data_IF_623605413481
#
_entry.id   IF_623605413481
#
_cell.length_a   1.000
_cell.length_b   1.000
_cell.length_c   1.000
_cell.angle_alpha   90.00
_cell.angle_beta   90.00
_cell.angle_gamma   90.00
#
_symmetry.space_group_name_H-M   'P 1'
#
loop_
_entity.id
_entity.type
_entity.pdbx_description
1 polymer ?
#
# COMPACT_ATOMS: atom_id res chain seq x y z
N UNK A 1 -8.14 20.60 14.28
CA UNK A 1 -8.58 19.67 14.55
C UNK A 1 -7.73 18.88 14.77
N UNK A 2 -6.82 18.28 15.60
CA UNK A 2 -6.02 17.17 16.09
C UNK A 2 -6.30 15.61 15.65
N UNK A 3 -5.52 15.56 14.56
CA UNK A 3 -5.70 13.57 14.02
C UNK A 3 -4.42 12.91 14.85
N UNK A 4 -4.62 11.76 15.55
CA UNK A 4 -4.05 10.61 15.92
C UNK A 4 -4.33 9.42 15.28
N UNK A 5 -3.10 8.75 14.49
CA UNK A 5 -3.40 7.24 14.40
C UNK A 5 -2.68 6.42 15.14
N UNK A 6 -3.57 5.47 15.83
CA UNK A 6 -2.56 4.21 16.64
C UNK A 6 -1.84 3.52 15.35
N UNK A 7 -0.94 3.12 16.18
CA UNK A 7 0.20 2.60 15.68
C UNK A 7 -0.11 1.26 15.32
N UNK A 8 -0.86 0.24 15.57
CA UNK A 8 -1.53 -0.59 15.71
C UNK A 8 -2.51 -0.88 13.99
N UNK A 9 -2.80 0.59 13.47
CA UNK A 9 -3.44 0.63 12.45
C UNK A 9 -2.45 0.52 11.19
N UNK A 10 -1.28 1.95 11.46
CA UNK A 10 -0.15 1.92 10.46
C UNK A 10 0.21 0.99 10.21
N UNK A 11 1.10 -0.19 11.48
CA UNK A 11 1.12 -1.15 11.20
C UNK A 11 0.32 -2.57 10.33
N UNK A 12 -0.94 -2.34 10.52
CA UNK A 12 -1.47 -3.64 10.12
C UNK A 12 -1.95 -3.05 8.24
N UNK A 13 -1.99 -2.04 7.97
CA UNK A 13 -1.86 -1.74 6.57
C UNK A 13 -0.38 -2.06 6.23
N UNK A 14 1.02 -1.68 6.49
CA UNK A 14 1.96 -1.86 6.17
C UNK A 14 2.28 -3.43 5.77
N UNK A 15 1.46 -4.41 6.81
CA UNK A 15 1.78 -5.42 6.77
C UNK A 15 0.50 -6.03 5.43
N UNK A 16 -0.78 -5.21 5.07
CA UNK A 16 -1.48 -6.03 4.11
C UNK A 16 -0.55 -5.20 2.72
N UNK A 17 -0.11 -3.95 2.98
CA UNK A 17 0.42 -3.99 1.47
C UNK A 17 1.55 -4.57 0.42
N UNK A 18 2.57 -5.46 2.16
CA UNK A 18 3.59 -6.19 2.04
C UNK A 18 3.20 -7.45 1.40
N UNK A 19 2.01 -7.56 1.46
CA UNK A 19 1.32 -8.87 1.23
C UNK A 19 0.33 -9.31 -0.15
N UNK A 20 0.02 -8.24 -0.62
CA UNK A 20 -0.86 -7.93 -1.69
C UNK A 20 0.52 -7.23 -2.72
N UNK A 21 0.86 -6.84 -2.69
CA UNK A 21 2.04 -6.60 -3.32
C UNK A 21 1.68 -5.78 -4.73
N UNK A 22 0.56 -4.65 -4.61
CA UNK A 22 0.59 -3.73 -4.75
C UNK A 22 -0.47 -2.97 -3.90
N UNK A 23 -0.78 -2.01 -5.04
CA UNK A 23 -1.90 -0.08 -4.50
C UNK A 23 -3.13 -0.79 -3.49
N UNK A 24 -2.95 -1.12 -2.26
CA UNK A 24 -4.11 -1.12 -1.31
C UNK A 24 -5.18 0.19 -0.78
N UNK A 25 -6.13 -0.28 -0.50
CA UNK A 25 -6.88 1.10 0.86
C UNK A 25 -7.59 0.29 1.06
N UNK A 26 -8.50 1.34 1.31
CA UNK A 26 -9.84 1.15 2.52
C UNK A 26 -10.35 2.38 3.10
N UNK A 27 -11.11 1.59 4.37
CA UNK A 27 -11.65 2.58 5.20
C UNK A 27 -10.87 2.57 6.86
N UNK A 28 -10.90 3.79 7.20
CA UNK A 28 -10.41 3.80 8.56
C UNK A 28 -11.51 4.26 9.43
N UNK A 29 -11.66 3.98 10.41
CA UNK A 29 -12.80 3.49 11.52
C UNK A 29 -12.02 3.84 13.11
N UNK A 30 -12.76 4.55 13.84
CA UNK A 30 -12.82 5.91 14.80
C UNK A 30 -13.41 6.51 15.92
N UNK A 31 -12.87 7.33 16.88
CA UNK A 31 -13.61 8.16 17.22
C UNK A 31 -13.66 9.78 16.88
N UNK A 32 -14.72 10.57 16.94
CA UNK A 32 -14.45 11.61 16.62
C UNK A 32 -14.61 12.40 18.14
N UNK A 33 -13.71 13.63 18.47
CA UNK A 33 -13.95 14.24 20.02
C UNK A 33 -14.80 15.48 19.58
N UNK A 34 -15.94 15.67 20.12
CA UNK A 34 -16.56 17.30 19.25
C UNK A 34 -16.99 17.92 20.68
N UNK A 35 -16.31 19.65 20.92
CA UNK A 35 -16.57 20.29 21.71
C UNK A 35 -17.86 21.16 21.32
N UNK A 36 -19.72 20.75 21.46
CA UNK A 36 -20.65 21.44 20.58
C UNK A 36 -20.04 20.73 18.89
N UNK A 37 -20.68 22.42 18.42
CA UNK A 37 -20.71 21.69 16.84
C UNK A 37 -18.52 21.51 16.38
N UNK A 38 -17.68 21.92 17.48
CA UNK A 38 -16.16 21.91 17.11
C UNK A 38 -15.87 20.46 17.30
N UNK A 39 -15.24 19.94 15.89
CA UNK A 39 -14.68 19.00 16.54
C UNK A 39 -13.31 19.20 16.36
N UNK A 40 -12.52 18.77 17.86
CA UNK A 40 -11.56 18.78 18.53
C UNK A 40 -10.65 17.71 18.15
N UNK A 41 -10.90 16.40 17.92
CA UNK A 41 -9.76 15.63 17.58
C UNK A 41 -10.93 13.86 16.71
N UNK A 42 -9.44 13.80 15.88
CA UNK A 42 -10.32 12.47 15.48
C UNK A 42 -9.20 11.50 15.65
N UNK A 43 -10.05 10.30 15.96
CA UNK A 43 -8.71 9.42 16.59
C UNK A 43 -9.17 7.86 15.66
N UNK A 44 -7.92 7.45 14.73
CA UNK A 44 -8.20 6.18 14.39
C UNK A 44 -7.51 5.03 15.14
N UNK A 45 -8.43 3.97 15.16
CA UNK A 45 -8.17 2.59 15.98
C UNK A 45 -8.38 1.99 15.65
N UNK A 46 -9.13 1.67 14.26
CA UNK A 46 -9.17 0.75 13.17
C UNK A 46 -8.83 0.88 12.06
N UNK A 47 -8.79 -0.46 10.82
CA UNK A 47 -9.22 -0.09 9.52
C UNK A 47 -9.77 -1.23 8.93
N UNK A 48 -10.58 -1.18 8.18
CA UNK A 48 -10.59 -2.32 7.04
C UNK A 48 -10.44 -2.25 5.97
N UNK A 49 -9.85 -2.95 5.44
CA UNK A 49 -9.51 -3.48 3.98
C UNK A 49 -10.64 -3.37 2.93
N UNK A 50 -10.22 -3.02 1.54
CA UNK A 50 -10.66 -2.74 0.24
C UNK A 50 -10.61 -4.11 -0.57
N UNK A 51 -10.95 -5.35 -0.05
CA UNK A 51 -10.16 -6.94 -0.63
C UNK A 51 -11.12 -6.50 -2.32
N UNK A 52 -10.13 -6.96 -3.10
CA UNK A 52 -10.52 -7.07 -4.26
C UNK A 52 -10.83 -5.60 -5.19
N UNK A 53 -10.39 -4.29 -4.63
CA UNK A 53 -10.93 -3.46 -5.54
C UNK A 53 -9.73 -2.71 -6.08
N UNK A 54 -10.30 -2.57 -7.45
CA UNK A 54 -9.13 -2.13 -8.70
C UNK A 54 -8.27 -0.89 -8.24
N UNK A 55 -6.90 -1.42 -8.31
CA UNK A 55 -6.11 0.16 -8.56
C UNK A 55 -6.66 0.99 -9.86
N UNK A 56 -6.27 2.05 -9.50
CA UNK A 56 -6.53 3.19 -10.41
C UNK A 56 -5.04 4.44 -10.34
N UNK A 57 -4.23 4.70 -11.27
CA UNK A 57 -2.82 4.98 -11.29
C UNK A 57 -2.13 4.74 -9.64
N UNK A 58 -1.97 5.65 -9.14
CA UNK A 58 -1.60 5.63 -7.74
C UNK A 58 -2.50 5.16 -6.61
N UNK A 59 -3.54 4.96 -6.71
CA UNK A 59 -4.94 4.72 -5.76
C UNK A 59 -5.53 3.85 -5.91
N UNK A 60 -6.28 3.48 -5.27
CA UNK A 60 -7.80 2.63 -5.48
C UNK A 60 -8.67 3.26 -5.88
N UNK A 61 -10.08 2.78 -6.65
CA UNK A 61 -11.10 2.97 -7.27
C UNK A 61 -12.23 2.51 -5.81
N UNK A 62 -12.79 3.43 -5.58
CA UNK A 62 -14.21 3.06 -4.41
C UNK A 62 -14.78 3.33 -5.46
N UNK A 63 -16.06 2.10 -5.48
CA UNK A 63 -17.41 1.95 -6.17
C UNK A 63 -18.73 2.09 -4.67
N UNK A 64 -19.70 2.56 -5.10
CA UNK A 64 -20.78 2.81 -4.30
C UNK A 64 -21.26 1.39 -3.23
N UNK A 65 -20.64 -0.10 -4.36
CA UNK A 65 -21.13 -1.08 -3.43
C UNK A 65 -20.16 -1.78 -2.43
N UNK A 66 -18.94 -0.79 -3.05
CA UNK A 66 -17.24 -1.52 -2.05
C UNK A 66 -17.30 -0.65 -0.53
N UNK A 67 -18.06 0.53 -0.73
CA UNK A 67 -17.89 1.28 0.09
C UNK A 67 -19.39 0.86 0.92
N UNK A 68 -20.12 0.47 0.73
CA UNK A 68 -21.56 0.06 1.26
C UNK A 68 -20.98 -1.33 2.03
N UNK A 69 -20.31 -2.64 1.31
CA UNK A 69 -19.91 -3.66 2.04
C UNK A 69 -18.90 -3.14 3.51
N UNK A 70 -17.79 -2.23 2.85
CA UNK A 70 -17.00 -1.63 3.84
C UNK A 70 -17.84 -0.79 5.05
N UNK A 71 -18.83 -0.24 4.78
CA UNK A 71 -19.60 0.26 5.86
C UNK A 71 -20.46 -0.45 6.75
N UNK A 72 -20.87 -1.30 5.76
CA UNK A 72 -21.69 -2.62 7.00
C UNK A 72 -20.69 -3.89 7.81
N UNK A 73 -19.47 -4.10 7.08
CA UNK A 73 -18.54 -4.62 7.91
C UNK A 73 -18.29 -3.74 8.94
N UNK A 74 -18.28 -2.80 8.90
CA UNK A 74 -17.52 -1.99 9.93
C UNK A 74 -18.44 -1.85 10.97
N UNK A 75 -19.51 -1.78 10.38
CA UNK A 75 -20.53 -2.00 11.20
C UNK A 75 -20.96 -3.33 12.62
N UNK A 76 -20.44 -3.90 12.05
CA UNK A 76 -20.61 -5.82 12.60
C UNK A 76 -19.08 -6.06 13.32
N UNK A 77 -18.19 -5.76 13.15
CA UNK A 77 -16.62 -5.62 13.26
C UNK A 77 -16.43 -4.43 14.49
N UNK A 78 -16.86 -3.59 14.22
CA UNK A 78 -16.55 -2.57 15.05
C UNK A 78 -17.43 -1.65 15.63
N UNK A 79 -18.50 -1.95 15.94
CA UNK A 79 -19.69 -1.09 16.58
C UNK A 79 -19.58 0.11 17.37
N UNK A 80 -18.18 -0.17 18.05
CA UNK A 80 -17.82 1.22 18.81
C UNK A 80 -17.47 2.31 18.11
N UNK A 81 -17.02 2.10 17.05
CA UNK A 81 -16.48 2.97 15.66
C UNK A 81 -17.32 3.37 14.93
N UNK A 82 -17.00 4.44 14.65
CA UNK A 82 -17.09 5.32 12.94
C UNK A 82 -16.29 5.66 12.08
N UNK A 83 -16.90 5.54 10.70
CA UNK A 83 -15.62 5.99 9.98
C UNK A 83 -15.74 7.43 9.64
N UNK A 84 -13.97 7.27 9.93
CA UNK A 84 -13.43 8.72 10.19
C UNK A 84 -12.26 8.91 9.39
N UNK A 85 -12.53 8.38 7.85
CA UNK A 85 -11.72 8.97 7.00
C UNK A 85 -11.29 7.13 5.94
N UNK A 86 -10.33 6.99 5.42
CA UNK A 86 -10.05 6.13 4.25
C UNK A 86 -8.41 6.31 4.21
N UNK A 87 -7.95 5.36 3.51
CA UNK A 87 -6.65 5.11 2.82
C UNK A 87 -6.32 4.35 2.36
N UNK A 88 -4.96 4.89 1.31
CA UNK A 88 -4.75 4.04 0.33
C UNK A 88 -2.99 4.14 0.84
N UNK A 89 -2.46 2.82 -0.32
CA UNK A 89 -1.00 2.84 -0.46
C UNK A 89 -0.19 3.36 -1.70
N UNK A 90 0.79 3.60 -1.70
CA UNK A 90 1.86 3.99 -3.04
C UNK A 90 2.79 2.76 -2.81
N UNK A 91 3.29 2.65 -3.62
CA UNK A 91 4.35 1.95 -4.26
C UNK A 91 5.86 2.24 -4.96
N UNK A 92 6.08 2.84 -3.50
CA UNK A 92 8.17 3.93 -4.18
C UNK A 92 8.01 4.93 -4.29
N UNK A 93 6.46 5.90 -4.45
CA UNK A 93 6.43 7.12 -5.19
C UNK A 93 6.40 8.63 -4.21
N UNK A 94 6.62 7.81 -2.79
CA UNK A 94 6.28 8.78 -2.00
C UNK A 94 5.01 8.85 -1.11
N UNK A 95 4.33 9.55 -0.03
CA UNK A 95 3.04 9.45 0.25
C UNK A 95 2.74 10.79 0.17
N UNK A 96 2.24 11.08 -0.83
CA UNK A 96 1.45 12.10 -1.26
C UNK A 96 0.01 11.96 -2.21
N UNK A 97 -1.00 13.54 -2.01
CA UNK A 97 -2.69 12.96 -2.37
C UNK A 97 -2.49 14.12 -4.12
N UNK A 98 -2.86 12.73 -4.70
CA UNK A 98 -2.94 12.82 -6.01
C UNK A 98 -4.71 13.98 -6.01
N UNK A 99 -4.75 14.50 -7.46
CA UNK A 99 -5.91 15.21 -7.96
C UNK A 99 -7.32 13.77 -7.98
N UNK A 100 -6.71 12.70 -8.36
CA UNK A 100 -7.85 11.53 -8.15
C UNK A 100 -8.13 11.57 -6.40
N UNK A 101 -7.14 11.26 -5.61
CA UNK A 101 -7.48 11.16 -4.37
C UNK A 101 -8.40 12.05 -3.87
N UNK A 102 -8.45 13.80 -4.44
CA UNK A 102 -9.13 14.49 -3.83
C UNK A 102 -10.71 14.55 -4.56
N UNK A 103 -10.74 13.91 -5.96
CA UNK A 103 -12.32 13.56 -6.04
C UNK A 103 -13.19 12.30 -5.52
N UNK A 104 -11.79 11.54 -5.55
CA UNK A 104 -12.20 9.83 -3.78
C UNK A 104 -12.76 10.66 -2.46
N UNK A 105 -11.96 12.16 -1.96
CA UNK A 105 -12.09 12.65 -0.67
C UNK A 105 -13.81 13.48 -0.92
N UNK A 106 -13.70 13.65 -1.59
CA UNK A 106 -14.85 14.70 -2.05
C UNK A 106 -16.36 13.90 -1.98
N UNK A 107 -15.94 12.92 -2.81
CA UNK A 107 -17.33 11.96 -3.29
C UNK A 107 -17.87 11.25 -2.26
N UNK A 108 -16.63 10.75 -1.73
CA UNK A 108 -17.13 9.21 -0.47
C UNK A 108 -16.93 9.68 0.80
N UNK A 109 -16.07 10.57 1.22
CA UNK A 109 -15.32 11.02 2.68
C UNK A 109 -15.57 12.66 2.63
N UNK A 110 -16.89 13.05 2.30
CA UNK A 110 -17.02 14.49 1.92
C UNK A 110 -17.16 15.44 3.69
N UNK A 111 -17.47 14.39 4.68
CA UNK A 111 -17.66 15.16 5.97
C UNK A 111 -16.36 15.71 6.52
N UNK A 112 -16.19 17.10 7.21
CA UNK A 112 -15.34 17.76 7.36
C UNK A 112 -14.41 17.33 8.70
N UNK A 113 -14.87 16.12 9.05
CA UNK A 113 -13.60 15.72 10.01
C UNK A 113 -13.08 14.42 9.52
N UNK A 114 -13.33 13.71 8.25
CA UNK A 114 -12.93 12.74 7.48
C UNK A 114 -11.59 13.22 7.25
N UNK A 115 -10.48 11.80 7.12
CA UNK A 115 -9.24 12.21 6.67
C UNK A 115 -8.74 11.54 5.76
N UNK A 116 -7.76 11.84 5.16
CA UNK A 116 -7.23 10.77 4.15
C UNK A 116 -5.91 10.01 4.81
N UNK A 117 -5.53 8.91 4.60
CA UNK A 117 -4.10 8.37 4.98
C UNK A 117 -3.24 7.93 3.88
N UNK A 118 -2.13 8.45 2.86
CA UNK A 118 -1.46 7.60 1.98
C UNK A 118 -0.21 7.50 3.00
N UNK A 119 -0.13 6.04 2.59
CA UNK A 119 1.26 5.12 3.23
C UNK A 119 2.34 4.67 2.28
N UNK A 120 3.43 5.03 2.39
CA UNK A 120 4.18 4.31 1.50
C UNK A 120 5.20 3.33 1.93
N UNK A 121 4.78 1.79 2.06
CA UNK A 121 5.31 1.09 2.86
C UNK A 121 7.04 1.04 2.32
N UNK A 122 7.14 1.05 0.98
CA UNK A 122 8.70 0.75 0.39
C UNK A 122 9.34 2.23 0.66
N UNK A 123 9.31 3.40 0.89
CA UNK A 123 9.67 4.25 1.05
C UNK A 123 9.91 4.44 2.75
N UNK A 124 8.61 4.22 3.64
CA UNK A 124 8.38 3.95 4.61
C UNK A 124 7.92 5.79 5.03
N UNK A 125 7.63 6.28 4.21
CA UNK A 125 6.89 7.94 4.07
C UNK A 125 5.29 7.62 4.17
N UNK A 126 4.61 8.50 5.07
CA UNK A 126 3.08 8.73 5.34
C UNK A 126 2.78 10.09 4.98
N UNK A 127 1.69 10.02 4.97
CA UNK A 127 0.98 11.82 4.62
C UNK A 127 -0.49 11.45 4.95
N UNK A 128 -1.22 12.18 6.09
CA UNK A 128 -2.34 12.38 6.74
C UNK A 128 -2.94 14.52 5.63
N UNK A 129 -4.22 13.57 5.20
CA UNK A 129 -4.43 14.93 4.77
C UNK A 129 -6.06 15.05 5.10
N UNK A 130 -6.52 16.26 5.45
CA UNK A 130 -7.54 17.04 6.62
C UNK A 130 -8.34 18.08 5.72
N UNK A 131 -9.65 18.71 5.96
CA UNK A 131 -9.99 19.83 5.23
C UNK A 131 -9.83 20.95 6.03
N UNK A 132 -8.86 22.24 5.58
CA UNK A 132 -9.12 23.18 5.56
C UNK A 132 -9.18 23.93 4.84
N UNK A 133 -10.34 25.24 5.17
CA UNK A 133 -11.08 25.87 4.05
C UNK A 133 -11.51 25.41 2.95
N UNK A 134 -12.03 24.07 3.08
CA UNK A 134 -12.37 23.68 1.83
C UNK A 134 -11.87 23.05 0.86
N UNK A 135 -10.46 23.16 0.95
CA UNK A 135 -9.41 22.49 0.68
C UNK A 135 -9.18 21.25 1.52
N UNK A 136 -8.05 20.40 0.76
CA UNK A 136 -7.56 18.98 1.53
C UNK A 136 -5.70 19.40 1.48
N UNK A 137 -5.67 19.67 2.52
CA UNK A 137 -3.84 20.16 2.91
C UNK A 137 -3.31 18.94 3.83
N UNK A 138 -2.01 18.52 3.70
CA UNK A 138 -1.47 18.05 4.66
C UNK A 138 -1.50 18.39 5.86
N UNK A 139 -1.85 17.54 7.06
CA UNK A 139 -2.02 17.06 8.37
C UNK A 139 -0.63 17.74 9.24
N UNK A 140 -0.03 18.96 9.74
CA UNK A 140 1.04 19.49 9.68
C UNK A 140 0.71 19.28 12.05
N UNK A 141 0.30 18.20 12.36
CA UNK A 141 0.06 17.74 13.89
C UNK A 141 1.09 17.94 14.80
N UNK A 142 1.38 18.50 15.72
CA UNK A 142 2.31 17.82 16.96
C UNK A 142 3.09 16.86 16.72
N UNK A 143 4.23 16.33 16.63
CA UNK A 143 4.68 15.14 16.42
C UNK A 143 4.15 14.21 17.74
N UNK A 144 3.75 13.27 16.93
CA UNK A 144 3.15 12.24 17.89
C UNK A 144 4.37 11.83 19.66
N UNK A 145 5.31 12.53 19.30
CA UNK A 145 6.26 12.31 20.41
C UNK A 145 5.81 13.35 21.77
N UNK A 146 5.02 13.89 21.64
CA UNK A 146 3.97 13.94 23.54
C UNK A 146 3.94 12.99 24.03
N UNK A 147 3.32 12.44 23.01
CA UNK A 147 1.74 11.48 23.88
C UNK A 147 2.60 10.05 24.04
N UNK A 148 3.51 9.53 23.44
CA UNK A 148 4.76 8.63 23.89
C UNK A 148 5.44 8.69 25.26
N UNK A 149 5.88 9.87 25.91
CA UNK A 149 5.99 10.62 27.28
C UNK A 149 5.80 9.98 28.26
N UNK A 150 4.06 9.37 27.89
CA UNK A 150 3.28 9.13 29.15
C UNK A 150 3.04 7.91 29.53
N UNK A 151 3.53 6.80 28.30
CA UNK A 151 3.64 5.36 28.37
C UNK A 151 5.26 5.24 29.25
N UNK A 152 5.29 4.72 30.32
CA UNK A 152 6.78 4.50 30.90
C UNK A 152 7.14 3.18 29.44
N UNK A 153 7.83 4.10 29.49
CA UNK A 153 8.81 3.74 28.67
C UNK A 153 9.95 2.19 29.24
N UNK A 154 8.91 1.18 30.04
CA UNK A 154 9.91 -0.11 30.00
C UNK A 154 10.53 -0.35 28.69
N UNK A 155 12.10 -0.14 28.76
CA UNK A 155 12.47 -0.84 27.71
C UNK A 155 12.65 -1.66 27.55
N UNK A 156 12.09 -2.05 26.11
CA UNK A 156 11.74 -3.36 25.39
C UNK A 156 13.83 -4.12 25.82
N UNK A 157 13.78 -4.90 26.65
CA UNK A 157 14.76 -5.92 26.14
C UNK A 157 14.47 -6.88 25.31
N UNK A 158 14.78 -6.43 24.28
CA UNK A 158 15.04 -7.50 22.74
C UNK A 158 15.86 -9.11 23.65
N UNK A 159 15.56 -9.83 24.30
CA UNK A 159 16.59 -10.91 24.77
C UNK A 159 16.68 -11.78 23.38
N UNK A 160 17.15 -11.57 22.86
CA UNK A 160 17.72 -12.67 21.58
C UNK A 160 17.98 -14.37 22.31
N UNK A 161 16.87 -14.86 21.54
CA UNK A 161 16.07 -16.10 21.83
C UNK A 161 17.49 -17.04 21.50
N UNK A 162 18.62 -17.59 22.13
CA UNK A 162 19.51 -17.79 21.98
C UNK A 162 19.45 -18.77 21.01
N UNK A 163 20.24 -19.34 20.15
CA UNK A 163 19.76 -19.90 18.27
C UNK A 163 19.60 -21.47 18.50
N UNK A 164 20.73 -21.80 19.89
CA UNK A 164 20.66 -23.18 20.11
C UNK A 164 19.32 -23.58 21.20
N UNK A 165 17.98 -22.96 21.05
CA UNK A 165 17.22 -22.96 22.31
C UNK A 165 16.05 -23.58 21.34
N UNK A 166 16.28 -22.81 19.78
CA UNK A 166 14.68 -22.52 18.93
C UNK A 166 14.93 -23.93 18.23
N UNK A 167 16.43 -24.81 17.82
CA UNK A 167 17.21 -25.90 17.31
C UNK A 167 16.44 -26.82 18.27
N UNK A 168 16.65 -26.88 19.00
CA UNK A 168 16.32 -27.83 20.38
C UNK A 168 14.37 -27.84 20.08
N UNK A 169 13.93 -26.61 20.56
CA UNK A 169 12.20 -26.70 20.45
C UNK A 169 12.13 -27.46 18.44
N UNK A 170 12.69 -27.12 17.49
CA UNK A 170 12.13 -27.78 16.72
C UNK A 170 12.38 -29.32 16.38
N UNK A 171 13.60 -29.55 17.09
CA UNK A 171 13.60 -31.36 17.27
C UNK A 171 13.10 -32.02 17.91
N UNK A 172 12.79 -30.97 19.32
CA UNK A 172 11.40 -32.22 20.25
C UNK A 172 10.37 -31.97 19.29
N UNK A 173 9.67 -31.30 18.38
CA UNK A 173 8.55 -31.10 17.84
C UNK A 173 8.22 -32.41 16.94
N UNK A 174 9.82 -32.25 16.21
CA UNK A 174 10.12 -33.66 14.97
C UNK A 174 10.03 -35.11 15.59
N UNK A 175 10.60 -35.13 16.89
CA UNK A 175 10.82 -35.90 17.82
C UNK A 175 8.96 -36.66 18.00
N UNK A 176 8.21 -35.63 18.38
CA UNK A 176 6.75 -35.74 18.86
C UNK A 176 6.07 -36.31 18.29
N UNK A 177 6.14 -35.54 16.45
CA UNK A 177 5.84 -36.28 15.32
C UNK A 177 6.21 -37.60 14.73
N UNK A 178 7.30 -37.62 14.86
CA UNK A 178 8.44 -39.51 14.78
C UNK A 178 7.56 -40.17 15.82
N UNK A 179 7.42 -39.96 17.38
CA UNK A 179 6.81 -41.11 18.21
C UNK A 179 5.18 -41.09 18.06
N UNK A 180 4.41 -40.24 17.71
CA UNK A 180 2.77 -40.36 16.92
C UNK A 180 2.79 -40.74 16.26
N UNK A 181 3.50 -40.75 14.57
CA UNK A 181 3.55 -41.80 14.04
C UNK A 181 3.85 -43.00 13.73
N UNK A 182 5.07 -43.12 14.57
CA UNK A 182 5.81 -44.94 15.16
C UNK A 182 4.63 -45.59 16.00
N UNK A 183 3.83 -44.48 16.80
CA UNK A 183 3.06 -45.60 17.52
C UNK A 183 1.43 -45.86 16.63
N UNK A 184 1.38 -45.27 15.95
CA UNK A 184 0.44 -45.10 14.83
C UNK A 184 0.35 -46.42 13.85
N UNK A 185 1.29 -47.05 13.50
CA UNK A 185 1.56 -47.97 12.51
C UNK A 185 2.41 -49.06 13.42
N UNK A 186 2.78 -48.70 14.63
CA UNK A 186 2.90 -50.26 15.55
C UNK A 186 1.70 -51.00 16.24
N UNK A 187 0.23 -49.80 16.23
CA UNK A 187 -0.81 -50.77 16.20
C UNK A 187 -1.62 -50.85 15.35
N UNK A 188 -0.99 -51.17 13.98
CA UNK A 188 -2.12 -51.47 12.67
C UNK A 188 -1.26 -53.08 11.98
N UNK A 189 -0.47 -52.97 12.69
CA UNK A 189 0.37 -54.25 12.07
C UNK A 189 0.42 -55.54 13.23
N UNK A 190 -0.42 -56.41 13.11
CA UNK A 190 -0.72 -57.93 13.94
C UNK A 190 -0.43 -58.67 12.57
N UNK A 191 0.08 -59.61 12.47
CA UNK A 191 0.49 -60.80 10.98
C UNK A 191 0.97 -60.71 9.78
N UNK A 192 2.04 -61.38 9.78
CA UNK A 192 2.70 -62.40 9.03
C UNK A 192 2.66 -62.31 7.77
N UNK A 193 3.50 -63.13 6.76
CA UNK A 193 4.44 -62.75 5.59
C UNK A 193 4.16 -63.38 4.37
N UNK A 194 4.39 -63.18 3.29
CA UNK A 194 5.63 -64.02 2.23
C UNK A 194 5.12 -64.06 0.84
N UNK A 195 6.31 -63.32 0.07
CA UNK A 195 6.86 -63.31 -1.34
C UNK A 195 6.76 -62.79 -2.32
N UNK A 196 7.50 -62.82 -3.13
CA UNK A 196 8.99 -62.92 -3.50
C UNK A 196 8.92 -62.00 -4.77
N UNK A 197 9.73 -61.92 -5.82
CA UNK A 197 10.71 -62.16 -6.90
C UNK A 197 9.90 -60.67 -7.53
N UNK A 198 11.08 -60.50 -8.93
CA UNK A 198 11.43 -59.49 -9.34
C UNK A 198 11.22 -58.52 -10.71
N UNK A 199 12.12 -57.36 -10.59
CA UNK A 199 12.62 -56.52 -11.83
C UNK A 199 12.05 -56.07 -13.14
N UNK A 200 12.31 -55.61 -14.14
CA UNK A 200 13.70 -55.07 -14.38
C UNK A 200 13.21 -53.53 -15.34
N UNK A 201 14.26 -52.39 -15.38
CA UNK A 201 14.72 -51.94 -16.69
C UNK A 201 14.28 -50.76 -17.35
N UNK A 202 14.48 -49.34 -16.99
CA UNK A 202 15.62 -48.69 -17.90
C UNK A 202 14.72 -48.13 -19.31
N UNK A 203 14.68 -46.81 -20.26
CA UNK A 203 15.79 -45.71 -20.23
C UNK A 203 15.39 -44.41 -20.83
N UNK A 204 15.78 -43.39 -20.33
CA UNK A 204 16.42 -42.04 -21.12
C UNK A 204 15.07 -41.10 -21.49
N UNK A 205 15.78 -39.66 -21.18
CA UNK A 205 15.94 -38.45 -20.86
C UNK A 205 15.93 -38.29 -23.12
N UNK A 206 16.00 -36.65 -23.44
CA UNK A 206 15.68 -35.71 -23.01
C UNK A 206 14.99 -34.29 -23.97
N UNK A 207 14.76 -33.55 -23.32
CA UNK A 207 14.41 -31.98 -23.60
C UNK A 207 13.64 -31.59 -24.97
N UNK A 208 12.98 -30.74 -24.71
CA UNK A 208 13.53 -29.55 -25.29
C UNK A 208 13.09 -28.25 -24.46
N UNK A 209 13.89 -27.40 -25.13
CA UNK A 209 13.02 -25.52 -24.77
C UNK A 209 12.29 -24.79 -25.56
N UNK A 210 11.97 -24.00 -24.40
CA UNK A 210 10.87 -22.92 -25.61
C UNK A 210 11.51 -21.64 -26.36
N UNK A 211 10.94 -21.92 -27.62
CA UNK A 211 10.88 -20.56 -28.22
C UNK A 211 9.55 -19.78 -28.47
N UNK A 212 9.60 -18.67 -28.71
CA UNK A 212 8.91 -17.53 -28.72
C UNK A 212 8.10 -17.77 -29.97
N UNK A 213 6.70 -17.59 -29.55
CA UNK A 213 5.70 -17.11 -30.84
C UNK A 213 5.20 -16.02 -30.21
N UNK A 214 4.93 -14.90 -31.13
CA UNK A 214 3.88 -13.80 -30.95
C UNK A 214 2.78 -13.71 -30.95
N UNK A 215 1.92 -12.50 -30.43
CA UNK A 215 1.12 -11.52 -30.72
C UNK A 215 -0.14 -12.26 -31.75
N UNK A 216 -1.89 -11.32 -31.36
CA UNK A 216 -1.87 -10.56 -31.62
C UNK A 216 -2.63 -9.81 -30.88
N UNK A 217 -2.59 -8.58 -30.48
CA UNK A 217 -3.13 -7.22 -30.72
C UNK A 217 -4.40 -7.21 -31.16
N UNK A 218 -5.67 -7.20 -30.04
CA UNK A 218 -6.85 -6.41 -30.98
C UNK A 218 -7.49 -5.58 -29.97
N UNK A 219 -7.26 -4.06 -30.32
CA UNK A 219 -8.07 -3.09 -29.81
C UNK A 219 -9.69 -2.94 -28.85
N UNK A 220 -10.43 -2.06 -28.50
CA UNK A 220 -10.95 -1.43 -28.10
C UNK A 220 -11.11 -0.35 -26.88
N UNK A 221 -11.42 1.06 -27.15
CA UNK A 221 -11.65 2.14 -28.56
C UNK A 221 -11.05 3.25 -27.35
N UNK A 222 -11.13 3.97 -28.93
CA UNK A 222 -10.44 5.52 -28.95
C UNK A 222 -11.50 6.47 -28.21
N UNK A 223 -11.62 6.76 -27.15
CA UNK A 223 -12.30 7.93 -26.69
C UNK A 223 -12.14 9.27 -27.45
N UNK A 224 -13.25 10.06 -28.38
CA UNK A 224 -12.70 11.36 -28.80
C UNK A 224 -11.98 12.34 -28.08
N UNK A 225 -11.34 13.32 -28.56
CA UNK A 225 -10.89 14.23 -27.86
C UNK A 225 -11.25 15.35 -27.98
N UNK A 226 -12.42 15.69 -27.25
CA UNK A 226 -13.12 16.71 -27.26
C UNK A 226 -13.18 17.72 -25.72
N UNK A 227 -11.79 17.72 -24.96
CA UNK A 227 -11.44 19.58 -24.48
C UNK A 227 -9.42 19.54 -24.52
N UNK A 228 -10.00 19.52 -25.53
CA UNK A 228 -7.86 20.21 -25.85
C UNK A 228 -7.82 21.39 -25.37
N UNK A 229 -7.20 20.72 -23.92
CA UNK A 229 -6.04 22.65 -23.86
C UNK A 229 -5.02 21.96 -24.21
N UNK A 230 -4.55 21.86 -25.23
CA UNK A 230 -3.38 21.96 -25.79
C UNK A 230 -2.20 23.00 -25.60
N UNK A 231 -1.12 22.97 -25.46
CA UNK A 231 -0.25 23.87 -24.61
C UNK A 231 0.95 23.16 -25.03
N UNK A 232 1.63 22.89 -25.74
CA UNK A 232 3.11 22.33 -25.84
C UNK A 232 3.97 23.49 -25.84
N UNK A 233 4.91 23.31 -25.30
CA UNK A 233 6.46 24.32 -25.06
C UNK A 233 7.19 24.99 -26.15
N UNK A 234 8.42 26.17 -25.35
CA UNK A 234 9.15 26.23 -25.91
C UNK A 234 10.41 26.44 -25.02
N UNK A 235 10.23 26.35 -24.17
CA UNK A 235 11.54 26.45 -22.83
C UNK A 235 10.78 24.80 -21.82
N UNK A 236 12.20 24.31 -20.98
CA UNK A 236 12.39 23.43 -20.42
C UNK A 236 13.81 23.45 -19.63
N UNK A 237 13.84 23.03 -17.97
CA UNK A 237 14.92 22.98 -17.63
C UNK A 237 15.28 21.34 -17.26
N UNK A 238 16.71 21.45 -17.99
CA UNK A 238 17.07 19.73 -17.37
C UNK A 238 18.21 19.70 -16.06
N UNK A 239 17.38 18.93 -15.74
CA UNK A 239 17.30 18.42 -14.22
C UNK A 239 18.32 16.81 -13.70
N UNK A 240 19.51 17.08 -13.40
CA UNK A 240 19.62 15.76 -12.82
C UNK A 240 19.25 14.82 -11.52
N UNK A 241 18.55 13.87 -11.62
CA UNK A 241 17.93 13.27 -10.65
C UNK A 241 19.33 12.85 -9.36
N UNK A 242 18.77 13.56 -8.37
CA UNK A 242 19.89 13.35 -6.93
C UNK A 242 19.18 12.35 -5.84
N UNK A 243 19.90 11.78 -5.10
CA UNK A 243 19.77 10.23 -4.40
C UNK A 243 18.51 10.72 -3.71
N UNK A 244 17.71 9.94 -3.81
CA UNK A 244 16.41 9.58 -3.18
C UNK A 244 15.60 10.67 -3.64
N UNK A 245 15.56 11.39 -4.65
CA UNK A 245 14.55 12.15 -5.27
C UNK A 245 13.26 11.32 -6.05
N UNK A 246 12.61 11.54 -5.69
CA UNK A 246 10.85 10.85 -6.34
C UNK A 246 11.02 12.07 -7.68
N UNK A 247 9.54 11.33 -8.32
CA UNK A 247 8.88 12.19 -9.56
C UNK A 247 8.28 12.98 -9.21
N UNK A 248 7.55 12.82 -8.34
CA UNK A 248 6.38 13.72 -7.10
C UNK A 248 7.43 14.79 -7.13
N UNK A 249 8.71 14.69 -6.04
CA UNK A 249 9.02 15.62 -5.10
C UNK A 249 9.89 16.52 -6.37
N UNK A 250 10.37 16.17 -6.93
CA UNK A 250 10.91 16.99 -8.64
C UNK A 250 9.93 17.54 -8.83
N UNK A 251 8.27 17.21 -9.17
CA UNK A 251 7.44 18.02 -10.02
C UNK A 251 6.91 18.95 -8.89
N UNK A 252 7.04 18.62 -7.63
CA UNK A 252 6.73 19.57 -6.49
C UNK A 252 7.49 20.81 -6.28
N UNK A 253 9.29 20.49 -6.66
CA UNK A 253 9.87 21.41 -6.90
C UNK A 253 9.69 22.33 -7.65
N UNK A 254 9.58 21.55 -8.99
CA UNK A 254 9.85 22.23 -9.68
C UNK A 254 9.05 23.11 -10.73
N UNK A 255 7.15 22.66 -10.48
CA UNK A 255 6.01 23.14 -10.85
C UNK A 255 5.53 23.62 -9.20
N UNK A 256 5.74 23.46 -8.21
CA UNK A 256 5.13 23.70 -6.73
C UNK A 256 3.87 23.15 -6.82
N UNK A 257 3.84 22.25 -7.57
CA UNK A 257 2.79 21.00 -7.22
C UNK A 257 2.98 19.56 -7.76
N UNK A 258 2.77 18.61 -7.11
CA UNK A 258 3.63 16.87 -7.22
C UNK A 258 2.63 16.36 -8.61
N UNK A 259 1.48 17.11 -8.72
CA UNK A 259 0.38 16.71 -9.70
C UNK A 259 1.00 17.09 -11.11
N UNK A 260 1.96 17.26 -11.38
CA UNK A 260 2.55 17.57 -12.72
C UNK A 260 3.39 16.39 -12.87
N UNK A 261 3.91 15.51 -12.20
CA UNK A 261 4.67 14.35 -12.70
C UNK A 261 4.45 13.65 -14.31
N UNK A 262 3.20 13.47 -13.96
CA UNK A 262 3.02 12.81 -15.35
C UNK A 262 3.22 13.40 -16.27
N UNK A 263 3.77 15.20 -16.60
CA UNK A 263 3.98 15.44 -17.86
C UNK A 263 5.47 15.61 -17.99
N UNK A 264 6.23 14.95 -16.31
CA UNK A 264 7.66 14.75 -16.57
C UNK A 264 7.69 13.57 -17.13
N UNK A 265 7.50 12.72 -16.47
CA UNK A 265 7.13 11.01 -17.26
C UNK A 265 7.18 10.96 -18.83
N UNK A 266 5.65 11.66 -19.00
CA UNK A 266 5.67 11.31 -20.55
C UNK A 266 6.65 12.10 -21.40
N UNK A 267 7.45 13.45 -20.61
CA UNK A 267 8.48 14.04 -21.88
C UNK A 267 9.62 13.68 -21.64
N UNK A 268 10.33 12.55 -20.43
CA UNK A 268 11.11 11.60 -20.43
C UNK A 268 10.96 10.60 -20.64
N UNK A 269 9.59 10.11 -21.90
CA UNK A 269 9.54 8.68 -21.74
C UNK A 269 10.01 7.83 -20.98
N UNK A 270 9.38 7.87 -19.37
CA UNK A 270 9.28 7.02 -18.47
C UNK A 270 7.87 6.12 -18.41
N UNK A 271 8.68 5.09 -18.20
CA UNK A 271 6.61 4.43 -18.42
C UNK A 271 6.99 4.08 -16.85
N UNK A 272 7.93 3.73 -15.94
CA UNK A 272 8.02 3.43 -14.86
C UNK A 272 8.66 4.55 -13.72
N UNK A 273 7.64 5.37 -13.18
CA UNK A 273 8.63 6.07 -12.27
C UNK A 273 9.30 6.19 -11.26
N UNK A 274 9.37 4.34 -10.25
CA UNK A 274 10.07 3.56 -9.36
C UNK A 274 11.45 3.91 -10.11
N UNK A 275 11.58 3.42 -11.48
CA UNK A 275 13.25 3.60 -11.75
C UNK A 275 13.71 4.45 -12.27
N UNK A 276 13.45 5.43 -11.38
CA UNK A 276 14.61 7.00 -11.52
C UNK A 276 15.79 6.85 -10.90
N UNK A 277 16.69 6.69 -11.48
CA UNK A 277 18.32 6.32 -10.96
C UNK A 277 18.65 7.97 -10.84
N UNK A 278 19.29 7.96 -9.68
CA UNK A 278 20.34 8.88 -9.26
C UNK A 278 21.83 9.02 -10.41
N UNK A 279 21.58 10.49 -10.84
CA UNK A 279 22.32 10.81 -11.95
C UNK A 279 22.20 11.34 -13.63
N UNK A 280 20.74 10.33 -13.58
CA UNK A 280 19.96 10.36 -14.73
C UNK A 280 19.45 11.99 -14.75
N UNK A 281 19.41 12.49 -16.29
CA UNK A 281 18.94 13.58 -16.42
C UNK A 281 17.30 13.46 -17.28
N UNK A 282 16.83 14.25 -16.32
CA UNK A 282 15.41 14.26 -16.67
C UNK A 282 15.25 15.99 -17.54
N UNK A 283 14.34 16.10 -18.55
CA UNK A 283 14.07 17.07 -19.08
C UNK A 283 12.44 17.59 -18.57
N UNK A 284 12.24 18.63 -17.73
CA UNK A 284 11.59 19.44 -16.83
C UNK A 284 10.85 20.28 -18.07
N UNK A 285 9.34 20.05 -18.98
CA UNK A 285 9.28 21.47 -19.59
C UNK A 285 8.36 22.11 -19.01
N UNK A 286 8.55 23.26 -19.54
CA UNK A 286 7.87 24.33 -18.61
C UNK A 286 6.09 24.29 -19.17
N UNK A 287 5.61 24.23 -18.31
CA UNK A 287 3.87 24.38 -17.72
C UNK A 287 3.22 26.12 -17.99
N UNK A 288 2.33 26.23 -18.49
CA UNK A 288 1.95 27.15 -18.75
C UNK A 288 0.78 27.27 -18.19
N UNK A 289 0.45 27.50 -16.93
CA UNK A 289 -0.37 27.73 -16.14
C UNK A 289 -2.07 28.36 -17.03
N UNK A 290 -2.42 27.38 -16.97
CA UNK A 290 -3.77 28.97 -17.86
C UNK A 290 -4.54 29.52 -16.76
N UNK A 291 -4.65 30.62 -16.85
CA UNK A 291 -4.86 31.63 -15.64
C UNK A 291 -6.56 31.90 -15.95
N UNK A 292 -6.88 31.74 -14.68
CA UNK A 292 -8.28 31.60 -14.64
C UNK A 292 -9.57 32.75 -14.89
#
# INVERSE_FOLDING_TARGET
>A
MRVHVAQVVKSQIDVWARQEGQEIGGILLGRVQRSGELVRSVRVEAALLAEGAESVGSSIRFTPELLDDLTNRAKVEHPAFQVVGWFHTHNGLGAFFSSYDTLVHKEYFPLPWQIALVSDPELGNEGIYVWQNQELVPYEGESDAEWYSLIPTGSPRYRLVNPRRFLASIACVVILVAAVTGVSRWRSNSNVPVSTGPEQETVQQPDPSPTQTTDPETAIPEVDPANSGDQLVAEGTKYIVQPNDTIWEISRRFYGQGSYFGVILEHNRIEDPRKLEPGQELWLPSIVEASP
#
